data_IF_219746638862
#
_entry.id   IF_219746638862
#
_cell.length_a   1.000
_cell.length_b   1.000
_cell.length_c   1.000
_cell.angle_alpha   90.00
_cell.angle_beta   90.00
_cell.angle_gamma   90.00
#
_symmetry.space_group_name_H-M   'P 1'
#
loop_
_entity.id
_entity.type
_entity.pdbx_description
1 polymer ?
#
# COMPACT_ATOMS: atom_id res chain seq x y z
N UNK A 1 -5.68 46.71 9.19
CA UNK A 1 -5.23 45.32 8.17
C UNK A 1 -4.47 43.91 8.73
N UNK A 2 -4.85 42.94 8.98
CA UNK A 2 -4.80 41.51 8.88
C UNK A 2 -3.24 41.20 8.76
N UNK A 3 -1.93 41.26 9.67
CA UNK A 3 -0.45 40.86 9.51
C UNK A 3 -0.49 39.28 9.82
N UNK A 4 0.50 38.69 9.27
CA UNK A 4 0.57 37.17 9.02
C UNK A 4 1.58 37.10 10.50
N UNK A 5 0.83 35.94 11.56
CA UNK A 5 1.69 35.71 12.84
C UNK A 5 2.31 35.24 12.10
N UNK A 6 4.10 35.91 11.97
CA UNK A 6 5.17 35.25 11.77
C UNK A 6 6.11 36.43 12.25
N UNK A 7 7.53 35.98 12.55
CA UNK A 7 8.73 37.15 13.20
C UNK A 7 8.55 38.37 12.54
N UNK A 8 8.84 38.59 10.95
CA UNK A 8 9.05 39.02 9.87
C UNK A 8 7.53 39.99 9.47
N UNK A 9 6.49 39.06 9.80
CA UNK A 9 4.82 39.36 8.84
C UNK A 9 4.97 38.66 7.77
N UNK A 10 5.84 38.18 7.02
CA UNK A 10 5.67 37.50 5.73
C UNK A 10 5.35 35.87 5.69
N UNK A 11 5.27 35.68 4.75
CA UNK A 11 5.09 33.90 4.35
C UNK A 11 6.53 33.80 3.71
N UNK A 12 7.19 32.43 4.34
CA UNK A 12 8.08 31.81 3.90
C UNK A 12 7.91 30.13 3.65
N UNK A 13 8.79 29.98 1.90
CA UNK A 13 8.27 28.69 1.79
C UNK A 13 9.45 27.89 2.72
N UNK A 14 8.57 26.66 2.93
CA UNK A 14 9.62 25.36 3.97
C UNK A 14 8.28 24.45 4.37
N UNK A 15 8.96 24.28 5.30
CA UNK A 15 8.52 22.20 5.87
C UNK A 15 7.51 22.63 6.82
N UNK A 16 5.88 22.62 7.25
CA UNK A 16 5.16 22.92 7.76
C UNK A 16 5.46 22.36 9.32
N UNK A 17 5.89 21.26 9.37
CA UNK A 17 6.61 20.18 10.57
C UNK A 17 7.58 20.90 11.68
N UNK A 18 7.88 22.15 11.13
CA UNK A 18 9.14 22.96 11.49
C UNK A 18 8.40 23.73 12.74
N UNK A 19 6.68 23.85 12.66
CA UNK A 19 5.83 24.61 13.32
C UNK A 19 6.38 25.64 13.37
N UNK A 20 7.47 26.65 12.25
CA UNK A 20 7.77 27.70 12.19
C UNK A 20 6.76 28.51 11.71
N UNK A 21 5.89 29.54 12.12
CA UNK A 21 4.26 30.34 12.13
C UNK A 21 4.82 31.13 10.39
N UNK A 22 3.97 31.03 9.66
CA UNK A 22 3.64 32.15 8.49
C UNK A 22 4.67 31.11 6.96
N UNK A 23 4.86 29.82 7.52
CA UNK A 23 5.07 28.42 6.21
C UNK A 23 4.33 28.91 5.55
N UNK A 24 4.58 28.77 4.43
CA UNK A 24 3.93 28.23 3.35
C UNK A 24 4.72 27.24 2.74
N UNK A 25 3.43 25.79 2.51
CA UNK A 25 4.23 24.40 1.96
C UNK A 25 4.65 24.72 0.59
N UNK A 26 5.81 23.87 0.93
CA UNK A 26 6.56 23.46 -0.52
C UNK A 26 6.07 22.67 -1.54
N UNK A 27 6.51 22.41 -2.47
CA UNK A 27 5.67 21.44 -3.60
C UNK A 27 6.71 20.60 -3.01
N UNK A 28 8.25 20.21 -2.55
CA UNK A 28 8.68 19.34 -2.10
C UNK A 28 7.90 19.00 -0.82
N UNK A 29 7.38 19.31 -0.06
CA UNK A 29 6.68 18.87 1.43
C UNK A 29 5.62 18.06 0.82
N UNK A 30 4.83 18.45 -0.07
CA UNK A 30 3.51 18.65 -0.50
C UNK A 30 3.73 17.32 -1.48
N UNK A 31 4.23 17.08 -2.30
CA UNK A 31 5.19 15.75 -2.81
C UNK A 31 5.40 14.43 -1.92
N UNK A 32 6.51 15.07 -1.48
CA UNK A 32 6.65 13.50 -0.40
C UNK A 32 4.89 13.47 0.63
N UNK A 33 4.58 14.36 1.29
CA UNK A 33 3.19 14.09 1.80
C UNK A 33 2.30 13.50 0.76
N UNK A 34 1.91 13.61 -0.18
CA UNK A 34 1.11 13.12 -1.12
C UNK A 34 1.59 11.91 -1.37
N UNK A 35 3.24 11.41 -1.96
CA UNK A 35 3.48 10.01 -1.84
C UNK A 35 3.42 9.19 -0.66
N UNK A 36 3.41 9.84 0.46
CA UNK A 36 3.37 8.86 1.83
C UNK A 36 1.62 8.29 1.74
N UNK A 37 1.11 9.42 1.13
CA UNK A 37 -1.03 9.51 1.42
C UNK A 37 -1.14 8.40 -0.17
N UNK A 38 -0.70 8.79 -1.04
CA UNK A 38 -0.87 8.15 -2.10
C UNK A 38 -0.28 6.41 -1.87
N UNK A 39 1.06 6.54 -1.89
CA UNK A 39 1.60 5.04 -1.58
C UNK A 39 1.08 4.56 -0.29
N UNK A 40 -0.15 5.24 0.71
CA UNK A 40 -0.61 4.38 1.87
C UNK A 40 -2.18 3.90 0.76
N UNK A 41 -2.46 4.71 0.24
CA UNK A 41 -3.73 4.63 -0.47
C UNK A 41 -3.80 2.89 -1.61
N UNK A 42 -2.69 3.35 -2.03
CA UNK A 42 -2.04 2.19 -3.51
C UNK A 42 -3.37 2.31 -4.60
N UNK A 43 -2.83 1.77 -5.40
CA UNK A 43 -3.31 1.75 -7.00
C UNK A 43 -4.08 0.19 -6.68
N UNK A 44 -5.44 0.59 -7.61
CA UNK A 44 -6.39 -0.19 -7.87
C UNK A 44 -5.84 -1.29 -8.79
N UNK A 45 -5.59 -2.43 -9.14
CA UNK A 45 -5.13 -3.07 -10.07
C UNK A 45 -5.86 -4.71 -10.34
N UNK A 46 -6.52 -4.43 -11.64
CA UNK A 46 -7.35 -5.88 -12.04
C UNK A 46 -6.14 -6.51 -12.80
N UNK A 47 -5.38 -7.98 -11.84
CA UNK A 47 -4.38 -8.05 -12.39
C UNK A 47 -4.65 -9.36 -13.50
N UNK A 48 -3.12 -9.90 -14.28
CA UNK A 48 -3.27 -11.47 -15.30
C UNK A 48 -2.71 -12.09 -14.08
N UNK A 49 -2.73 -13.60 -14.60
CA UNK A 49 -2.12 -15.03 -13.65
C UNK A 49 -1.05 -14.47 -12.96
N UNK A 50 -0.40 -15.09 -12.33
CA UNK A 50 1.05 -14.89 -11.67
C UNK A 50 1.43 -13.37 -11.47
N UNK A 51 0.81 -11.97 -11.50
CA UNK A 51 1.21 -10.87 -11.33
C UNK A 51 1.74 -10.90 -9.88
N UNK A 52 3.05 -10.12 -9.96
CA UNK A 52 3.96 -9.29 -8.77
C UNK A 52 2.84 -8.29 -8.83
N UNK A 53 2.70 -8.09 -7.43
CA UNK A 53 2.15 -6.63 -6.49
C UNK A 53 3.22 -5.65 -6.04
N UNK A 54 3.37 -4.82 -6.29
CA UNK A 54 4.27 -3.54 -5.84
C UNK A 54 4.31 -3.26 -4.94
N UNK A 55 4.72 -1.73 -4.57
CA UNK A 55 4.48 -0.83 -3.32
C UNK A 55 3.85 -0.01 -3.81
N UNK A 56 3.19 0.30 -5.32
CA UNK A 56 2.39 1.44 -5.42
C UNK A 56 0.99 0.67 -5.85
N UNK A 57 0.82 -0.52 -5.74
CA UNK A 57 -0.35 -1.23 -5.73
C UNK A 57 -1.15 -1.39 -4.16
N UNK A 58 -2.61 -0.93 -4.16
CA UNK A 58 -3.41 -0.94 -2.45
C UNK A 58 -4.09 -2.13 -2.94
N UNK A 59 -5.26 -1.98 -3.90
CA UNK A 59 -6.24 -3.26 -4.21
C UNK A 59 -6.18 -4.00 -5.61
N UNK A 60 -6.30 -5.60 -4.89
CA UNK A 60 -6.23 -6.04 -5.92
C UNK A 60 -7.89 -7.15 -6.34
N UNK A 61 -7.91 -6.75 -7.08
CA UNK A 61 -8.92 -7.78 -7.38
C UNK A 61 -8.75 -8.86 -8.70
N UNK A 62 -8.79 -10.09 -8.02
CA UNK A 62 -8.45 -11.43 -8.35
C UNK A 62 -9.86 -11.61 -9.06
N UNK A 63 -9.60 -12.98 -10.29
CA UNK A 63 -10.62 -13.35 -10.83
C UNK A 63 -10.23 -14.63 -11.84
N UNK A 64 -9.68 -15.72 -10.76
CA UNK A 64 -9.82 -16.80 -10.96
C UNK A 64 -10.46 -17.78 -11.45
N UNK A 65 -10.70 -18.30 -12.86
CA UNK A 65 -11.73 -19.17 -13.58
C UNK A 65 -12.26 -20.28 -12.84
N UNK A 66 -13.37 -20.97 -12.97
CA UNK A 66 -14.03 -22.15 -12.32
C UNK A 66 -12.81 -23.26 -11.75
N UNK A 67 -12.56 -23.81 -10.99
CA UNK A 67 -11.87 -25.09 -10.71
C UNK A 67 -10.16 -24.73 -11.18
N UNK A 68 -10.02 -23.65 -11.15
CA UNK A 68 -8.60 -22.88 -11.26
C UNK A 68 -7.79 -22.57 -9.89
N UNK A 69 -6.50 -22.69 -10.15
CA UNK A 69 -6.10 -21.44 -8.84
C UNK A 69 -5.07 -20.88 -9.38
N UNK A 70 -5.12 -19.32 -9.11
CA UNK A 70 -4.32 -18.88 -9.62
C UNK A 70 -3.38 -18.20 -8.91
N UNK A 71 -2.15 -18.10 -8.51
CA UNK A 71 -1.28 -17.63 -7.80
C UNK A 71 -0.67 -16.12 -8.31
N UNK A 72 -0.78 -15.13 -7.35
CA UNK A 72 -0.44 -13.99 -7.26
C UNK A 72 0.38 -13.38 -6.07
N UNK A 73 1.46 -12.63 -6.77
CA UNK A 73 3.28 -12.28 -5.57
C UNK A 73 3.02 -10.84 -4.57
N UNK A 74 3.35 -11.30 -3.50
CA UNK A 74 2.98 -9.74 -2.64
C UNK A 74 4.81 -9.33 -3.11
N UNK A 75 4.62 -8.12 -3.06
CA UNK A 75 6.29 -7.53 -3.48
C UNK A 75 7.31 -8.02 -2.72
N UNK A 76 8.98 -7.70 -3.10
CA UNK A 76 10.08 -8.22 -1.95
C UNK A 76 9.33 -7.21 -0.28
N UNK A 77 9.69 -8.14 0.21
CA UNK A 77 9.35 -7.79 2.03
C UNK A 77 9.85 -5.96 2.40
N UNK A 78 11.59 -6.21 1.79
CA UNK A 78 11.93 -5.06 2.53
C UNK A 78 12.12 -4.34 1.67
N UNK A 79 11.47 -3.63 -0.17
CA UNK A 79 10.94 -2.51 -0.20
C UNK A 79 9.37 -1.99 -0.29
N UNK A 80 8.99 -2.55 0.99
CA UNK A 80 7.21 -2.19 1.21
C UNK A 80 7.90 -1.01 2.53
N UNK A 81 6.88 0.02 2.54
CA UNK A 81 6.81 0.66 3.71
C UNK A 81 6.14 0.58 4.93
N UNK A 82 6.37 -0.06 6.20
CA UNK A 82 6.03 -0.53 6.96
C UNK A 82 4.48 -0.30 7.17
N UNK A 83 3.74 1.17 6.74
CA UNK A 83 2.40 1.07 6.96
C UNK A 83 1.37 0.64 5.30
N UNK A 84 1.99 -0.06 5.04
CA UNK A 84 1.55 -0.49 3.71
C UNK A 84 0.93 -0.99 3.79
N UNK A 85 -0.65 -1.84 3.21
CA UNK A 85 -1.69 -2.79 3.13
C UNK A 85 -1.66 -2.87 1.88
N UNK A 86 -2.19 -4.05 1.72
CA UNK A 86 -2.39 -4.72 0.52
C UNK A 86 -3.96 -5.24 0.72
N UNK A 87 -5.13 -5.01 -0.34
CA UNK A 87 -6.56 -5.26 0.21
C UNK A 87 -6.79 -6.34 -0.96
N UNK A 88 -6.77 -7.75 -0.77
CA UNK A 88 -7.12 -8.58 -1.74
C UNK A 88 -8.41 -9.62 -1.85
N UNK A 89 -9.68 -9.01 -3.11
CA UNK A 89 -10.72 -9.44 -3.18
C UNK A 89 -10.73 -10.77 -3.98
N UNK A 90 -11.49 -12.15 -3.84
CA UNK A 90 -11.22 -12.96 -5.21
C UNK A 90 -12.44 -12.86 -5.49
N UNK A 91 -13.11 -12.24 -6.41
CA UNK A 91 -14.06 -11.79 -7.50
C UNK A 91 -14.33 -13.15 -8.30
N UNK A 92 -13.49 -14.12 -8.90
CA UNK A 92 -13.73 -15.32 -9.18
C UNK A 92 -13.97 -16.08 -8.95
N UNK A 93 -14.52 -17.25 -9.17
CA UNK A 93 -15.26 -18.43 -9.38
C UNK A 93 -14.23 -19.77 -8.94
N UNK A 94 -12.69 -19.45 -9.12
CA UNK A 94 -11.49 -20.57 -8.59
C UNK A 94 -10.83 -19.92 -7.45
N UNK A 95 -9.94 -20.22 -7.04
CA UNK A 95 -8.94 -19.98 -5.77
C UNK A 95 -7.75 -19.23 -6.30
N UNK A 96 -7.91 -17.85 -5.77
CA UNK A 96 -6.51 -16.98 -5.69
C UNK A 96 -5.47 -17.83 -4.62
N UNK A 97 -4.70 -18.09 -5.20
CA UNK A 97 -3.42 -18.52 -4.00
C UNK A 97 -2.81 -17.53 -3.85
N UNK A 98 -1.97 -16.39 -2.85
CA UNK A 98 -1.13 -15.40 -2.56
C UNK A 98 0.24 -16.18 -2.07
N UNK A 99 0.84 -15.84 -2.22
CA UNK A 99 2.76 -16.01 -1.58
C UNK A 99 3.32 -14.50 -1.73
N UNK A 100 4.26 -14.69 -1.01
CA UNK A 100 5.84 -13.77 -1.40
C UNK A 100 6.97 -14.30 -2.19
N UNK A 101 7.62 -13.05 -3.02
CA UNK A 101 8.66 -13.51 -3.69
C UNK A 101 9.77 -13.69 -3.37
N UNK A 102 9.89 -13.51 -1.60
CA UNK A 102 11.28 -13.47 -0.64
C UNK A 102 11.05 -14.84 0.42
N UNK A 103 10.47 -15.73 -0.50
CA UNK A 103 10.10 -16.67 0.86
C UNK A 103 9.39 -16.39 2.12
N UNK A 104 9.08 -15.05 2.58
CA UNK A 104 8.13 -14.64 3.57
C UNK A 104 6.93 -15.50 4.05
N UNK A 105 6.54 -16.25 5.03
CA UNK A 105 5.29 -16.73 5.37
C UNK A 105 4.67 -15.30 5.44
N UNK A 106 2.98 -15.70 5.62
CA UNK A 106 1.95 -15.28 5.81
C UNK A 106 1.40 -15.74 7.12
N UNK A 107 1.02 -15.07 7.74
CA UNK A 107 0.42 -16.19 9.16
C UNK A 107 1.23 -17.32 9.26
N UNK A 108 2.37 -17.52 8.63
CA UNK A 108 3.60 -19.03 9.42
C UNK A 108 3.12 -19.77 8.03
N UNK A 109 2.20 -19.37 7.03
CA UNK A 109 2.41 -20.52 6.21
C UNK A 109 2.55 -19.92 4.62
N UNK A 110 3.74 -20.86 4.17
CA UNK A 110 3.96 -19.97 2.79
C UNK A 110 3.11 -19.90 1.70
N UNK A 111 1.76 -19.74 2.08
CA UNK A 111 0.66 -19.50 1.00
C UNK A 111 -0.83 -18.86 1.83
N UNK A 112 -1.34 -18.36 1.11
CA UNK A 112 -3.04 -17.81 1.68
C UNK A 112 -3.90 -18.25 0.40
N UNK A 113 -4.75 -18.92 0.47
CA UNK A 113 -5.78 -19.23 -0.51
C UNK A 113 -6.44 -18.43 0.23
N UNK A 114 -7.60 -18.10 -0.97
CA UNK A 114 -8.43 -17.31 -0.99
C UNK A 114 -9.84 -17.88 -1.88
N UNK A 115 -10.73 -18.26 -1.09
CA UNK A 115 -11.86 -18.84 -1.90
C UNK A 115 -12.78 -18.28 -2.43
N UNK A 116 -13.77 -18.72 -3.40
CA UNK A 116 -14.74 -17.96 -4.36
C UNK A 116 -15.16 -16.46 -3.02
N UNK A 117 -15.31 -15.71 -3.09
CA UNK A 117 -16.26 -14.36 -2.56
C UNK A 117 -15.37 -13.75 -1.45
N UNK A 118 -13.79 -14.64 -1.20
CA UNK A 118 -12.86 -14.39 0.24
C UNK A 118 -12.36 -12.96 -0.19
N UNK A 119 -11.80 -12.33 0.82
CA UNK A 119 -11.24 -11.24 0.82
C UNK A 119 -10.17 -11.65 2.41
N UNK A 120 -9.45 -10.75 2.08
CA UNK A 120 -8.14 -10.20 2.90
C UNK A 120 -7.13 -9.19 2.74
N UNK A 121 -6.96 -8.65 3.76
CA UNK A 121 -6.19 -7.17 3.98
C UNK A 121 -4.83 -7.53 4.78
N UNK A 122 -3.68 -7.35 3.83
CA UNK A 122 -2.17 -7.92 4.21
C UNK A 122 -1.33 -6.86 4.36
N UNK A 123 -0.27 -7.08 5.48
CA UNK A 123 0.26 -6.29 6.30
C UNK A 123 1.76 -6.54 6.46
N UNK A 124 2.97 -5.86 6.11
CA UNK A 124 3.95 -6.52 7.23
C UNK A 124 3.50 -6.24 8.57
N UNK A 125 4.19 -7.68 8.86
CA UNK A 125 4.49 -7.41 10.34
C UNK A 125 6.31 -7.33 10.79
N UNK A 126 6.72 -7.20 12.12
CA UNK A 126 8.08 -6.97 12.11
C UNK A 126 9.49 -8.29 11.11
N UNK A 127 8.72 -9.27 10.78
CA UNK A 127 9.64 -10.22 10.35
C UNK A 127 8.62 -11.03 8.70
N UNK A 128 7.51 -10.94 8.63
CA UNK A 128 7.01 -11.75 7.92
C UNK A 128 5.60 -10.90 7.38
N UNK A 129 4.75 -11.68 6.54
CA UNK A 129 3.40 -11.06 6.01
C UNK A 129 2.55 -11.37 7.13
N UNK A 130 1.16 -10.49 7.46
CA UNK A 130 0.21 -10.70 8.37
C UNK A 130 -0.84 -10.75 7.95
N UNK A 131 -2.32 -11.01 7.97
CA UNK A 131 -3.53 -10.75 7.95
C UNK A 131 -4.31 -9.70 8.54
N UNK A 132 -4.33 -8.85 8.61
CA UNK A 132 -4.98 -7.92 9.40
C UNK A 132 -6.63 -7.63 9.48
#
# INVERSE_FOLDING_TARGET
MLRIDSADGLFHEGNPSTGVKGTKVTAVWLNAVQDIVIGAGGDIVTAAVETTLTEGNGVLFANPANGTTVLYHLPVYATVGALKRYKIKNLGPGIARIDAVDAKTIDGAATLDLLPGDRCELAKDATNWQTI
#
